data_IF_045546112247
#
_entry.id   IF_045546112247
#
_cell.length_a   1.000
_cell.length_b   1.000
_cell.length_c   1.000
_cell.angle_alpha   90.00
_cell.angle_beta   90.00
_cell.angle_gamma   90.00
#
_symmetry.space_group_name_H-M   'P 1'
#
loop_
_entity.id
_entity.type
_entity.pdbx_description
1 polymer ?
#
# COMPACT_ATOMS: atom_id res chain seq x y z
N UNK A 1 -8.39 15.22 26.34
CA UNK A 1 -9.04 15.16 25.72
C UNK A 1 -8.03 15.28 24.04
N UNK A 2 -7.43 16.42 23.99
CA UNK A 2 -6.80 16.47 22.92
C UNK A 2 -5.74 14.60 22.44
N UNK A 3 -5.52 14.11 22.74
CA UNK A 3 -5.25 12.66 22.50
C UNK A 3 -6.51 11.88 21.81
N UNK A 4 -7.40 12.23 22.54
CA UNK A 4 -8.34 11.28 21.57
C UNK A 4 -8.92 12.22 20.39
N UNK A 5 -9.15 13.64 20.24
CA UNK A 5 -9.83 14.40 19.70
C UNK A 5 -8.64 13.83 18.09
N UNK A 6 -7.14 13.74 18.35
CA UNK A 6 -5.96 13.97 17.98
C UNK A 6 -6.43 12.63 17.26
N UNK A 7 -6.54 11.39 18.09
CA UNK A 7 -7.49 10.27 17.33
C UNK A 7 -8.26 10.13 16.62
N UNK A 8 -9.01 10.55 17.00
CA UNK A 8 -10.20 10.42 16.20
C UNK A 8 -10.65 11.41 14.47
N UNK A 9 -9.32 12.36 14.43
CA UNK A 9 -8.83 13.12 13.58
C UNK A 9 -8.03 12.14 12.27
N UNK A 10 -7.26 11.21 13.23
CA UNK A 10 -6.26 10.62 12.97
C UNK A 10 -6.99 9.27 11.80
N UNK A 11 -8.22 8.65 12.41
CA UNK A 11 -8.83 7.55 12.15
C UNK A 11 -9.61 8.20 10.68
N UNK A 12 -10.43 9.56 10.66
CA UNK A 12 -10.75 10.24 9.81
C UNK A 12 -10.12 10.10 8.81
N UNK A 13 -8.65 10.64 8.77
CA UNK A 13 -8.00 10.88 7.89
C UNK A 13 -7.90 9.32 6.70
N UNK A 14 -7.54 8.57 7.69
CA UNK A 14 -7.10 7.26 7.48
C UNK A 14 -8.39 6.87 6.45
N UNK A 15 -9.77 6.92 7.04
CA UNK A 15 -11.14 6.96 6.38
C UNK A 15 -11.20 6.90 4.69
N UNK A 16 -11.11 8.65 4.70
CA UNK A 16 -11.03 9.28 3.74
C UNK A 16 -9.71 8.66 2.89
N UNK A 17 -8.66 8.55 3.19
CA UNK A 17 -7.37 8.00 2.28
C UNK A 17 -7.95 6.61 1.83
N UNK A 18 -8.71 5.56 2.60
CA UNK A 18 -8.73 4.08 1.54
C UNK A 18 -9.87 4.29 0.59
N UNK A 19 -10.47 5.18 1.15
CA UNK A 19 -12.06 5.74 -0.26
C UNK A 19 -11.45 6.53 -1.15
N UNK A 20 -10.23 7.27 -1.05
CA UNK A 20 -9.60 7.73 -2.25
C UNK A 20 -8.93 6.76 -3.15
N UNK A 21 -8.25 5.42 -2.45
CA UNK A 21 -7.48 4.73 -3.00
C UNK A 21 -8.29 3.48 -3.62
N UNK A 22 -9.69 3.61 -2.90
CA UNK A 22 -10.66 2.95 -3.50
C UNK A 22 -11.54 3.69 -5.10
N UNK A 23 -11.53 4.78 -4.89
CA UNK A 23 -12.03 5.13 -6.09
C UNK A 23 -11.53 4.95 -7.17
N UNK A 24 -10.12 5.03 -6.84
CA UNK A 24 -8.98 5.43 -8.16
C UNK A 24 -8.83 3.99 -8.62
N UNK A 25 -8.45 3.11 -7.72
CA UNK A 25 -8.32 1.65 -8.42
C UNK A 25 -9.24 0.73 -8.68
N UNK A 26 -10.41 1.24 -8.47
CA UNK A 26 -11.68 0.27 -8.84
C UNK A 26 -11.98 0.85 -10.32
N UNK A 27 -11.56 1.64 -10.96
CA UNK A 27 -12.12 1.92 -12.03
C UNK A 27 -11.12 0.90 -12.79
N UNK A 28 -11.44 0.24 -14.65
CA UNK A 28 -11.13 -0.01 -15.18
C UNK A 28 -9.50 0.38 -15.85
N UNK A 29 -9.37 1.07 -15.53
CA UNK A 29 -7.96 2.06 -15.97
C UNK A 29 -7.36 1.96 -14.76
N UNK A 30 -7.66 2.25 -13.60
CA UNK A 30 -7.11 1.85 -12.06
C UNK A 30 -6.54 0.26 -11.93
N UNK A 31 -7.17 -0.78 -12.35
CA UNK A 31 -7.10 -2.40 -12.55
C UNK A 31 -5.79 -2.07 -12.76
N UNK A 32 -6.09 -0.94 -14.66
CA UNK A 32 -4.67 -1.97 -15.76
C UNK A 32 -3.29 -1.33 -14.78
N UNK A 33 -3.67 0.06 -14.16
CA UNK A 33 -2.32 0.32 -13.34
C UNK A 33 -2.11 -0.73 -12.41
N UNK A 34 -3.26 -0.27 -11.55
CA UNK A 34 -2.87 -1.68 -10.45
C UNK A 34 -1.45 -2.94 -10.83
N UNK A 35 -2.31 -3.64 -11.89
CA UNK A 35 -1.29 -5.05 -12.71
C UNK A 35 0.06 -4.38 -12.97
N UNK A 36 -0.08 -3.50 -13.49
CA UNK A 36 1.37 -3.31 -13.49
C UNK A 36 2.34 -2.65 -12.35
N UNK A 37 1.65 -1.64 -11.12
CA UNK A 37 2.74 -1.65 -10.49
C UNK A 37 2.86 -2.96 -9.86
N UNK A 38 2.31 -3.57 -9.36
CA UNK A 38 2.19 -5.24 -8.76
C UNK A 38 3.59 -5.45 -9.81
N UNK A 39 3.55 -5.55 -10.71
CA UNK A 39 4.73 -5.93 -11.38
C UNK A 39 6.01 -5.10 -11.18
N UNK A 40 5.52 -4.17 -11.31
CA UNK A 40 6.79 -3.01 -11.19
C UNK A 40 7.28 -2.76 -10.10
N UNK A 41 6.85 -3.27 -8.77
CA UNK A 41 6.81 -3.11 -7.58
C UNK A 41 7.95 -3.90 -6.93
N UNK A 42 7.75 -5.26 -7.95
CA UNK A 42 8.41 -6.83 -7.66
C UNK A 42 7.39 -7.45 -6.40
N UNK A 43 6.38 -7.36 -6.38
CA UNK A 43 5.30 -7.90 -5.05
C UNK A 43 5.61 -9.17 -4.98
N UNK A 44 5.46 -10.09 -6.00
CA UNK A 44 6.01 -11.58 -6.02
C UNK A 44 7.59 -12.38 -5.80
N UNK A 45 8.65 -11.14 -6.09
CA UNK A 45 9.64 -11.22 -6.09
C UNK A 45 10.63 -11.56 -4.73
N UNK A 46 11.43 -12.09 -4.79
CA UNK A 46 12.39 -11.83 -3.41
C UNK A 46 13.44 -11.03 -4.14
N UNK A 47 13.59 -10.03 -2.70
CA UNK A 47 14.24 -8.65 -2.51
C UNK A 47 15.84 -8.95 -2.31
N UNK A 48 16.44 -10.34 -1.88
CA UNK A 48 16.92 -10.68 -1.21
C UNK A 48 18.04 -11.65 -1.90
N UNK A 49 19.26 -11.71 -2.30
CA UNK A 49 20.00 -12.74 -2.85
C UNK A 49 20.79 -13.68 -1.47
N UNK A 50 20.64 -14.37 -1.67
CA UNK A 50 21.20 -15.38 -0.32
C UNK A 50 22.92 -15.87 -1.03
N UNK A 51 22.85 -16.19 -2.03
CA UNK A 51 24.05 -16.28 -2.90
C UNK A 51 25.16 -14.97 -2.76
N UNK A 52 24.19 -14.10 -2.83
CA UNK A 52 25.36 -12.70 -3.03
C UNK A 52 24.63 -11.94 -2.30
N UNK A 53 24.63 -11.55 -1.02
CA UNK A 53 23.62 -10.73 -0.41
C UNK A 53 24.29 -9.41 -0.72
N UNK A 54 23.29 -8.11 -0.70
CA UNK A 54 23.58 -6.94 -0.71
C UNK A 54 22.17 -6.56 -0.20
N UNK A 55 23.10 -5.69 1.23
CA UNK A 55 21.87 -4.77 1.89
C UNK A 55 21.17 -3.53 1.39
N UNK A 56 21.65 -2.76 0.62
CA UNK A 56 21.29 -1.55 0.32
C UNK A 56 20.40 -1.92 -1.06
N UNK A 57 20.55 -2.91 -1.91
CA UNK A 57 19.71 -3.35 -3.29
C UNK A 57 18.57 -4.10 -2.54
N UNK A 58 18.56 -4.97 -1.80
CA UNK A 58 17.39 -4.91 -0.78
C UNK A 58 16.31 -4.45 -0.24
N UNK A 59 16.98 -3.40 0.46
CA UNK A 59 16.79 -2.31 1.01
C UNK A 59 15.62 -1.59 -0.44
N UNK A 60 16.28 -1.20 -1.36
CA UNK A 60 15.95 -0.57 -2.43
C UNK A 60 14.79 -1.11 -2.68
N UNK A 61 15.37 -2.77 -3.20
CA UNK A 61 13.44 -3.65 -3.70
C UNK A 61 12.45 -3.44 -2.70
N UNK A 62 12.83 -3.90 -1.67
CA UNK A 62 11.79 -3.84 -0.13
C UNK A 62 11.04 -2.51 -0.28
N UNK A 63 11.80 -1.09 -0.58
CA UNK A 63 11.25 -0.12 -0.50
C UNK A 63 9.87 0.26 -1.36
N UNK A 64 10.40 -0.48 -2.81
CA UNK A 64 9.35 -0.22 -4.11
C UNK A 64 8.66 -1.58 -3.53
N UNK A 65 8.55 -2.27 -2.90
CA UNK A 65 7.21 -3.28 -2.78
C UNK A 65 6.47 -3.10 -1.94
N UNK A 66 7.05 -2.20 -0.50
CA UNK A 66 5.93 -1.58 0.16
C UNK A 66 4.80 -0.71 -0.24
N UNK A 67 5.36 0.29 -1.52
CA UNK A 67 4.56 1.22 -2.22
C UNK A 67 3.15 0.21 -2.46
N UNK A 68 3.70 -0.25 -3.47
CA UNK A 68 2.74 -1.86 -3.47
C UNK A 68 1.39 -2.18 -2.43
N UNK A 69 2.14 -2.89 -1.51
CA UNK A 69 1.59 -3.14 -0.14
C UNK A 69 0.94 -1.86 0.39
N UNK A 70 1.32 -0.84 0.39
CA UNK A 70 0.37 0.00 0.85
C UNK A 70 -0.50 0.11 0.43
N UNK A 71 -0.86 0.20 -0.95
CA UNK A 71 -1.88 0.36 -2.72
C UNK A 71 -3.12 -0.80 -2.04
N UNK A 72 -2.41 -1.81 -2.05
CA UNK A 72 -2.87 -3.07 -1.53
C UNK A 72 -3.73 -3.48 -0.40
N UNK A 73 -3.38 -2.96 0.71
CA UNK A 73 -3.70 -2.54 2.04
C UNK A 73 -5.24 -1.77 1.84
N UNK A 74 -4.81 -0.53 1.32
CA UNK A 74 -6.17 0.28 1.28
C UNK A 74 -7.29 -0.24 0.75
N UNK A 75 -6.94 -0.90 -0.19
CA UNK A 75 -8.32 -1.58 -1.24
C UNK A 75 -8.79 -2.59 0.10
N UNK A 76 -7.84 -3.60 1.17
CA UNK A 76 -8.56 -4.37 1.31
C UNK A 76 -9.10 -4.45 2.82
N UNK A 77 -8.72 -2.60 3.05
CA UNK A 77 -9.07 -2.36 4.53
C UNK A 77 -11.15 -2.84 4.14
N UNK A 78 -11.53 -3.27 5.18
CA UNK A 78 -13.04 -3.57 5.09
C UNK A 78 -13.62 -2.19 5.64
N UNK A 79 -14.86 -1.68 5.08
CA UNK A 79 -15.69 -0.86 5.74
C UNK A 79 -15.94 -1.14 7.30
N UNK A 80 -15.94 -0.71 8.24
CA UNK A 80 -16.24 -1.00 9.25
C UNK A 80 -18.11 -0.58 9.09
N UNK A 81 -19.34 -1.41 8.88
CA UNK A 81 -20.27 -1.15 8.55
C UNK A 81 -20.28 -1.52 10.47
N UNK A 82 -20.48 0.16 10.96
CA UNK A 82 -21.31 0.35 12.17
C UNK A 82 -22.64 -0.31 12.20
#
# INVERSE_FOLDING_TARGET
>A
MEAEEQKILNEKAVRELCSAYKRLFQTEDGKVVFDDLERFCGFLNTSVSEQNPNALQTMYLEGKRRVFLRINGMLKVKENKE
#
